data_IF_956035059332
#
_entry.id   IF_956035059332
#
_cell.length_a   1.000
_cell.length_b   1.000
_cell.length_c   1.000
_cell.angle_alpha   90.00
_cell.angle_beta   90.00
_cell.angle_gamma   90.00
#
_symmetry.space_group_name_H-M   'P 1'
#
loop_
_entity.id
_entity.type
_entity.pdbx_description
1 polymer ?
#
# COMPACT_ATOMS: atom_id res chain seq x y z
N UNK A 1 18.48 7.77 -12.86
CA UNK A 1 17.93 8.86 -11.98
C UNK A 1 16.48 8.43 -10.81
N UNK A 2 16.79 8.33 -10.08
CA UNK A 2 15.91 7.53 -8.76
C UNK A 2 14.55 9.12 -8.70
N UNK A 3 13.47 8.58 -9.16
CA UNK A 3 12.36 9.48 -9.14
C UNK A 3 12.39 9.73 -7.29
N UNK A 4 12.09 11.08 -6.92
CA UNK A 4 12.27 12.12 -5.46
C UNK A 4 10.76 11.36 -5.16
N UNK A 5 11.04 10.66 -4.11
CA UNK A 5 9.80 10.80 -3.43
C UNK A 5 8.72 11.12 -3.41
N UNK A 6 7.24 11.39 -4.09
CA UNK A 6 6.58 12.55 -4.25
C UNK A 6 5.75 12.60 -2.52
N UNK A 7 5.52 14.34 -3.00
CA UNK A 7 5.63 15.20 -1.67
C UNK A 7 4.84 14.76 -0.31
N UNK A 8 3.85 13.97 -0.93
CA UNK A 8 2.66 12.99 0.49
C UNK A 8 3.88 12.42 1.94
N UNK A 9 5.15 11.86 1.20
CA UNK A 9 5.67 11.09 2.14
C UNK A 9 6.76 12.32 3.11
N UNK A 10 6.64 13.44 2.90
CA UNK A 10 7.57 14.11 3.45
C UNK A 10 6.79 14.98 4.66
N UNK A 11 5.79 14.98 4.91
CA UNK A 11 5.44 16.09 6.01
C UNK A 11 3.82 15.29 6.80
N UNK A 12 3.67 14.22 6.55
CA UNK A 12 2.79 12.99 7.43
C UNK A 12 2.81 12.20 8.28
N UNK A 13 4.49 11.40 7.42
CA UNK A 13 4.47 9.88 8.35
C UNK A 13 3.82 9.12 7.31
N UNK A 14 4.59 7.94 7.01
CA UNK A 14 4.31 7.18 6.03
C UNK A 14 2.59 6.60 6.54
N UNK A 15 1.48 6.78 5.72
CA UNK A 15 0.00 5.79 6.30
C UNK A 15 0.30 4.58 6.37
N UNK A 16 1.09 3.64 6.31
CA UNK A 16 1.27 1.95 6.72
C UNK A 16 1.85 2.00 8.61
N UNK A 17 2.85 3.33 8.76
CA UNK A 17 3.02 2.78 9.91
C UNK A 17 1.90 3.14 11.29
N UNK A 18 0.61 4.48 10.45
CA UNK A 18 0.11 4.44 11.38
C UNK A 18 -0.88 3.42 11.23
N UNK A 19 -1.49 2.97 10.34
CA UNK A 19 -2.80 2.13 10.32
C UNK A 19 -2.08 0.90 10.98
N UNK A 20 -0.89 0.16 11.17
CA UNK A 20 -0.03 -0.58 11.98
C UNK A 20 -0.76 0.13 14.04
N UNK A 21 -0.75 1.44 13.65
CA UNK A 21 -0.48 1.43 15.17
C UNK A 21 -1.96 1.27 15.32
N UNK A 22 -2.66 1.41 15.04
CA UNK A 22 -4.17 1.12 14.77
C UNK A 22 -4.82 -0.32 14.78
N UNK A 23 -3.71 -0.87 14.82
CA UNK A 23 -4.40 -2.81 14.10
C UNK A 23 -5.33 -3.14 13.03
N UNK A 24 -5.17 -2.04 12.46
CA UNK A 24 -5.97 -2.23 11.04
C UNK A 24 -5.33 -2.91 10.03
N UNK A 25 -3.45 -3.42 10.08
CA UNK A 25 -2.61 -4.70 10.20
C UNK A 25 -2.04 -5.07 10.67
N UNK A 26 -1.92 -6.25 10.73
CA UNK A 26 -1.08 -7.15 11.67
C UNK A 26 0.39 -8.24 11.35
N UNK A 27 1.23 -7.76 11.82
CA UNK A 27 2.45 -8.44 11.51
C UNK A 27 3.21 -8.37 10.05
N UNK A 28 2.99 -9.11 9.12
CA UNK A 28 3.59 -8.79 7.79
C UNK A 28 1.95 -9.35 6.92
N UNK A 29 0.93 -9.11 7.48
CA UNK A 29 -0.38 -9.17 6.63
C UNK A 29 -1.01 -8.02 6.33
N UNK A 30 -1.74 -7.68 5.21
CA UNK A 30 -2.41 -7.22 4.56
C UNK A 30 -1.26 -5.91 4.13
N UNK A 31 -1.45 -4.92 3.19
CA UNK A 31 -1.46 -3.87 2.40
C UNK A 31 -1.97 -2.81 1.94
N UNK A 32 -1.35 -1.90 1.91
CA UNK A 32 -2.09 -0.24 1.73
C UNK A 32 -0.93 0.02 0.21
N UNK A 33 -2.06 0.87 -0.33
CA UNK A 33 -1.64 1.52 -1.55
C UNK A 33 -2.72 2.90 -1.61
N UNK A 34 -1.77 4.18 -2.13
CA UNK A 34 -2.39 5.28 -2.57
C UNK A 34 -1.84 5.85 -3.72
N UNK A 35 -2.78 6.53 -4.48
CA UNK A 35 -2.41 7.89 -5.32
C UNK A 35 -1.38 8.48 -4.52
N UNK A 36 -0.01 9.04 -5.50
CA UNK A 36 0.42 10.54 -5.29
C UNK A 36 -0.37 11.77 -5.56
N UNK A 37 -0.78 12.56 -4.49
CA UNK A 37 -2.04 13.55 -5.19
C UNK A 37 -0.94 14.44 -5.41
N UNK A 38 -1.46 14.97 -6.87
CA UNK A 38 -0.66 16.29 -7.21
C UNK A 38 -2.27 16.82 -8.35
N UNK A 39 -2.57 17.82 -7.86
CA UNK A 39 -3.63 18.63 -8.25
C UNK A 39 -3.23 19.07 -9.71
N UNK A 40 -2.16 19.12 -10.02
CA UNK A 40 -2.18 19.54 -11.89
C UNK A 40 -2.40 18.03 -12.70
N UNK A 41 -2.37 16.75 -11.93
CA UNK A 41 -2.39 15.99 -12.83
C UNK A 41 -3.64 15.50 -12.18
N UNK A 42 -4.72 14.92 -13.47
CA UNK A 42 -5.57 14.23 -13.30
C UNK A 42 -5.60 12.52 -12.33
N UNK A 43 -7.18 12.67 -11.51
CA UNK A 43 -6.34 11.37 -10.60
C UNK A 43 -6.23 10.14 -11.20
N UNK A 44 -7.22 9.89 -12.43
CA UNK A 44 -6.79 8.80 -13.21
C UNK A 44 -5.10 8.52 -13.99
N UNK A 45 -4.59 9.56 -14.04
CA UNK A 45 -3.29 9.18 -14.20
C UNK A 45 -2.16 9.74 -13.03
N UNK A 46 -2.62 9.85 -11.93
CA UNK A 46 -1.35 9.78 -10.47
C UNK A 46 -1.14 8.74 -10.49
N UNK A 47 -0.05 8.56 -10.46
CA UNK A 47 0.99 7.53 -9.81
C UNK A 47 0.63 6.98 -9.00
N UNK A 48 0.81 5.54 -8.32
CA UNK A 48 0.20 4.59 -7.15
C UNK A 48 1.56 4.12 -6.79
N UNK A 49 1.05 4.55 -5.35
CA UNK A 49 2.10 4.19 -4.37
C UNK A 49 1.95 3.02 -3.51
N UNK A 50 2.70 1.69 -3.42
CA UNK A 50 2.60 1.09 -2.61
C UNK A 50 3.24 -0.13 -2.05
N UNK A 51 2.56 -0.44 -0.76
CA UNK A 51 3.71 -1.35 0.50
C UNK A 51 4.15 -2.21 -0.30
N UNK A 52 5.50 -3.13 0.19
CA UNK A 52 5.98 -4.11 -0.06
C UNK A 52 5.08 -5.43 0.50
N UNK A 53 5.27 -6.76 -0.30
CA UNK A 53 4.97 -7.44 0.74
C UNK A 53 6.13 -8.32 1.53
N UNK A 54 5.17 -8.96 2.40
CA UNK A 54 5.89 -9.34 4.17
C UNK A 54 7.13 -8.90 4.79
N UNK A 55 6.98 -7.51 4.50
CA UNK A 55 7.46 -6.41 5.39
C UNK A 55 6.60 -6.11 6.78
N UNK A 56 7.77 -5.53 7.96
CA UNK A 56 6.98 -5.07 9.26
C UNK A 56 6.68 -3.48 8.69
N UNK A 57 5.05 -3.10 8.69
CA UNK A 57 4.49 -1.74 8.00
C UNK A 57 4.93 -0.84 9.36
N UNK A 58 5.30 -1.57 10.41
CA UNK A 58 5.46 0.11 11.19
C UNK A 58 6.98 0.37 11.11
N UNK A 59 7.47 -0.05 10.63
CA UNK A 59 9.22 0.17 10.15
C UNK A 59 8.81 0.57 8.85
N UNK A 60 8.10 0.63 8.26
CA UNK A 60 8.54 1.33 6.78
C UNK A 60 8.67 2.79 6.72
N UNK A 61 9.30 3.03 5.88
CA UNK A 61 10.25 4.19 5.25
C UNK A 61 9.69 5.08 4.38
N UNK A 62 9.13 5.78 3.68
CA UNK A 62 8.97 6.13 2.54
C UNK A 62 9.79 6.00 0.73
N UNK A 63 10.98 5.55 1.21
CA UNK A 63 11.75 4.94 0.25
C UNK A 63 12.10 3.28 -0.16
N UNK A 64 11.00 2.89 1.34
CA UNK A 64 10.73 1.44 1.39
C UNK A 64 9.26 1.10 0.10
N UNK A 65 8.82 2.06 -0.26
CA UNK A 65 7.78 1.96 -1.05
C UNK A 65 7.72 1.99 -2.55
N UNK A 66 6.88 1.06 -3.47
CA UNK A 66 7.04 0.85 -5.02
C UNK A 66 6.31 1.92 -5.22
N UNK A 67 6.97 2.39 -6.39
CA UNK A 67 5.97 3.68 -7.01
C UNK A 67 5.42 2.50 -8.72
N UNK A 68 4.63 2.51 -8.81
CA UNK A 68 3.09 2.22 -9.84
C UNK A 68 3.14 3.12 -11.22
N UNK A 69 2.68 2.81 -12.26
CA UNK A 69 2.08 3.00 -13.06
C UNK A 69 0.91 3.09 -13.17
N UNK A 70 -0.54 3.58 -13.63
CA UNK A 70 -1.75 3.38 -13.95
C UNK A 70 -2.37 1.94 -14.11
N UNK A 71 -1.34 1.44 -15.25
CA UNK A 71 -1.54 0.41 -15.46
C UNK A 71 -0.39 -1.17 -14.69
N UNK A 72 -0.48 -0.45 -13.81
CA UNK A 72 -0.18 -1.79 -12.79
C UNK A 72 1.66 -1.60 -12.92
N UNK A 73 2.90 -1.04 -13.72
CA UNK A 73 3.66 -0.97 -14.24
C UNK A 73 4.72 -0.73 -12.96
N UNK A 74 5.51 -1.39 -12.81
CA UNK A 74 6.81 -1.02 -11.71
C UNK A 74 7.10 0.54 -12.36
N UNK A 75 7.77 1.29 -12.03
CA UNK A 75 8.30 2.68 -12.51
C UNK A 75 9.62 2.87 -11.46
N UNK A 76 9.48 2.68 -10.10
CA UNK A 76 10.37 2.00 -9.09
C UNK A 76 10.15 1.61 -8.18
N UNK A 77 11.75 0.76 -7.60
CA UNK A 77 11.59 -0.36 -6.67
C UNK A 77 12.01 0.07 -5.57
N UNK A 78 12.02 -0.49 -4.47
CA UNK A 78 12.77 -0.17 -3.07
C UNK A 78 14.08 -0.85 -3.21
N UNK A 79 14.55 0.01 -2.53
CA UNK A 79 16.56 -0.72 -2.70
C UNK A 79 16.81 -1.36 -1.75
N UNK A 80 17.17 -2.77 -2.72
CA UNK A 80 17.63 -3.71 -1.42
C UNK A 80 18.48 -3.82 -0.17
N UNK A 81 17.78 -3.87 1.50
CA UNK A 81 18.79 -3.97 2.45
C UNK A 81 20.03 -4.93 1.98
N UNK A 82 21.07 -4.01 2.87
CA UNK A 82 22.57 -5.04 2.63
C UNK A 82 21.73 -6.93 3.13
N UNK A 83 22.57 -7.79 2.62
CA UNK A 83 23.00 -8.88 2.95
C UNK A 83 22.78 -9.48 4.94
N UNK A 84 21.80 -10.08 5.27
CA UNK A 84 21.05 -11.27 4.90
C UNK A 84 19.61 -10.89 3.96
N UNK A 85 19.30 -9.50 3.93
CA UNK A 85 17.71 -9.03 3.52
C UNK A 85 17.48 -9.51 2.17
N UNK A 86 16.22 -10.15 2.32
CA UNK A 86 16.03 -10.49 0.37
C UNK A 86 15.55 -8.79 0.23
N UNK A 87 15.21 -9.18 -1.46
CA UNK A 87 14.70 -7.86 -2.04
C UNK A 87 13.78 -7.68 -1.59
N UNK A 88 13.00 -6.62 -1.12
CA UNK A 88 11.48 -6.59 -0.90
C UNK A 88 10.73 -7.05 -2.27
N UNK A 89 9.26 -7.82 -2.33
CA UNK A 89 8.90 -8.10 -3.05
C UNK A 89 7.65 -6.84 -3.67
N UNK A 90 7.25 -6.77 -4.35
CA UNK A 90 5.87 -5.42 -4.54
C UNK A 90 4.27 -6.83 -3.89
N UNK A 91 3.55 -6.17 -3.65
CA UNK A 91 2.16 -7.01 -2.95
C UNK A 91 1.68 -7.54 -3.87
N UNK A 92 1.58 -9.11 -3.57
CA UNK A 92 0.31 -9.71 -4.15
C UNK A 92 -1.10 -9.50 -4.23
N UNK A 93 -1.47 -8.65 -3.35
CA UNK A 93 -2.96 -7.67 -3.89
C UNK A 93 -2.73 -6.89 -4.79
N UNK A 94 -1.95 -6.53 -5.53
CA UNK A 94 -1.28 -5.71 -6.23
C UNK A 94 -2.79 -5.94 -7.50
N UNK A 95 -3.38 -6.86 -7.99
CA UNK A 95 -4.00 -6.70 -9.12
C UNK A 95 -5.85 -6.29 -8.75
N UNK A 96 -6.31 -6.60 -7.46
CA UNK A 96 -6.92 -6.37 -6.73
C UNK A 96 -7.16 -4.91 -6.77
N UNK A 97 -6.10 -4.53 -5.95
CA UNK A 97 -5.83 -2.80 -6.16
C UNK A 97 -6.22 -2.02 -7.58
N UNK A 98 -5.43 -2.54 -7.71
CA UNK A 98 -5.71 -1.82 -10.23
C UNK A 98 -7.08 -2.28 -9.97
N UNK A 99 -7.80 -3.59 -10.17
CA UNK A 99 -8.72 -3.24 -10.09
C UNK A 99 -9.88 -2.40 -9.55
N UNK A 100 -9.82 -1.87 -8.07
CA UNK A 100 -10.44 -0.87 -7.42
C UNK A 100 -10.33 0.70 -7.97
N UNK A 101 -9.36 0.63 -8.18
CA UNK A 101 -8.50 1.78 -8.92
C UNK A 101 -9.27 2.13 -10.35
N UNK A 102 -9.33 1.00 -10.97
CA UNK A 102 -9.69 1.81 -12.70
C UNK A 102 -11.67 1.76 -12.02
N UNK A 103 -12.39 0.11 -11.33
CA UNK A 103 -13.58 0.40 -11.14
C UNK A 103 -14.47 1.59 -10.48
N UNK A 104 -13.53 2.00 -9.82
CA UNK A 104 -14.56 3.27 -8.27
C UNK A 104 -13.33 4.10 -8.41
N UNK A 105 -12.50 4.64 -9.23
CA UNK A 105 -11.91 6.02 -9.16
C UNK A 105 -11.07 6.02 -7.92
N UNK A 106 -10.75 4.73 -7.10
CA UNK A 106 -10.16 5.08 -5.86
C UNK A 106 -8.94 5.92 -6.03
N UNK A 107 -9.02 6.53 -4.38
CA UNK A 107 -7.85 7.22 -4.04
C UNK A 107 -6.91 6.63 -3.51
N UNK A 108 -7.16 5.67 -2.26
CA UNK A 108 -6.32 4.63 -1.36
C UNK A 108 -7.20 3.45 -1.64
N UNK A 109 -6.08 2.43 -1.45
CA UNK A 109 -7.18 0.51 -1.20
C UNK A 109 -6.51 0.57 -0.01
N UNK A 110 -6.79 -0.12 1.60
CA UNK A 110 -6.17 -0.88 2.30
C UNK A 110 -6.74 -2.24 2.58
N UNK A 111 -6.08 -3.24 2.33
CA UNK A 111 -6.51 -4.64 2.45
C UNK A 111 -5.82 -4.95 4.27
N UNK A 112 -6.62 -5.16 4.95
CA UNK A 112 -6.43 -5.51 6.46
C UNK A 112 -6.80 -6.82 6.65
N UNK A 113 -5.58 -7.26 7.59
CA UNK A 113 -5.90 -8.55 8.28
C UNK A 113 -5.89 -8.50 9.95
N UNK A 114 -6.30 -7.41 10.30
CA UNK A 114 -6.73 -7.14 11.97
C UNK A 114 -7.84 -8.08 12.04
N UNK A 115 -7.35 -8.50 13.38
CA UNK A 115 -8.32 -9.58 14.17
C UNK A 115 -10.10 -9.60 13.90
N UNK A 116 -10.37 -8.06 14.56
CA UNK A 116 -11.79 -7.47 14.71
C UNK A 116 -12.44 -7.70 12.94
N UNK A 117 -11.80 -7.31 12.24
CA UNK A 117 -12.01 -7.26 10.92
C UNK A 117 -12.69 -8.91 10.37
N UNK A 118 -11.73 -9.72 10.28
CA UNK A 118 -11.89 -11.18 10.07
C UNK A 118 -13.03 -11.68 10.91
N UNK A 119 -13.32 -11.51 12.54
CA UNK A 119 -14.15 -11.83 13.36
C UNK A 119 -15.15 -11.41 12.95
N UNK A 120 -15.80 -9.97 12.25
CA UNK A 120 -16.77 -9.31 11.68
C UNK A 120 -17.13 -10.43 10.38
N UNK A 121 -16.42 -11.16 9.41
CA UNK A 121 -16.78 -11.66 8.40
C UNK A 121 -16.65 -12.90 8.60
N UNK A 122 -16.64 -12.91 9.94
CA UNK A 122 -17.10 -14.76 10.23
C UNK A 122 -18.49 -14.79 11.03
N UNK A 123 -19.28 -13.59 11.12
CA UNK A 123 -20.69 -13.51 11.36
C UNK A 123 -21.59 -13.84 10.43
N UNK A 124 -21.54 -14.74 10.55
CA UNK A 124 -23.13 -15.34 9.81
C UNK A 124 -24.00 -14.39 10.21
N UNK A 125 -24.34 -13.27 9.83
CA UNK A 125 -26.36 -12.67 10.30
C UNK A 125 -27.22 -13.91 9.62
N UNK A 126 -26.98 -14.35 8.89
CA UNK A 126 -28.01 -15.29 7.84
C UNK A 126 -28.55 -16.34 8.77
N UNK A 127 -28.72 -16.41 10.41
CA UNK A 127 -29.72 -16.80 10.97
C UNK A 127 -31.19 -16.46 11.40
N UNK A 128 -31.89 -16.14 10.44
CA UNK A 128 -33.33 -16.46 10.40
C UNK A 128 -34.15 -17.53 10.13
#
# INVERSE_FOLDING_TARGET
MAATPPALAVNGGLPAAKFYSHGWVSGTGGSITIKAHDDTIPKRQQFILMSPSGVQKERMEPEDMYVLATNGSILSSPSPKPYPHKPPKCSDCAPLFLTAYDMRSAGAVIHSHGIKSCLVTMINLLNE
#
